data_IF_588930018994
#
_entry.id   IF_588930018994
#
_cell.length_a   1.000
_cell.length_b   1.000
_cell.length_c   1.000
_cell.angle_alpha   90.00
_cell.angle_beta   90.00
_cell.angle_gamma   90.00
#
_symmetry.space_group_name_H-M   'P 1'
#
loop_
_entity.id
_entity.type
_entity.pdbx_description
1 polymer ?
#
# COMPACT_ATOMS: atom_id res chain seq x y z
N UNK A 1 -8.47 4.02 16.15
CA UNK A 1 -6.43 4.75 15.88
C UNK A 1 -6.29 3.83 14.57
N UNK A 2 -6.06 4.49 13.46
CA UNK A 2 -5.36 3.61 12.20
C UNK A 2 -4.17 3.12 12.59
N UNK A 3 -3.79 2.10 12.36
CA UNK A 3 -2.41 1.05 13.02
C UNK A 3 -1.26 1.40 12.11
N UNK A 4 -1.69 1.54 11.19
CA UNK A 4 -0.28 1.41 10.24
C UNK A 4 0.94 3.04 9.89
N UNK A 5 -0.67 3.99 10.14
CA UNK A 5 0.09 5.13 10.11
C UNK A 5 0.03 5.96 11.32
N UNK A 6 -0.72 5.63 12.11
CA UNK A 6 -1.12 6.43 13.45
C UNK A 6 0.32 5.81 14.13
N UNK A 7 -0.08 4.45 14.58
CA UNK A 7 0.76 3.61 15.55
C UNK A 7 2.46 3.77 14.95
N UNK A 8 2.24 2.44 13.71
CA UNK A 8 3.91 2.29 13.67
C UNK A 8 4.49 3.12 12.80
N UNK A 9 3.98 4.29 12.07
CA UNK A 9 4.78 5.09 11.38
C UNK A 9 5.11 6.22 12.50
N UNK A 10 3.62 7.14 12.74
CA UNK A 10 4.19 8.04 13.89
C UNK A 10 4.80 7.41 15.30
N UNK A 11 4.19 7.27 15.79
CA UNK A 11 4.45 6.68 17.21
C UNK A 11 5.50 5.92 17.54
N UNK A 12 5.44 5.13 16.74
CA UNK A 12 6.67 3.66 16.67
C UNK A 12 8.41 4.35 16.30
N UNK A 13 8.05 5.17 15.52
CA UNK A 13 8.92 5.88 14.47
C UNK A 13 9.70 4.89 13.35
N UNK A 14 8.48 3.43 12.85
CA UNK A 14 9.65 2.99 11.77
C UNK A 14 9.32 3.30 10.88
N UNK A 15 10.38 3.72 9.78
CA UNK A 15 10.31 4.09 8.53
C UNK A 15 10.93 3.24 7.55
N UNK A 16 11.17 1.61 7.93
CA UNK A 16 11.22 0.88 6.93
C UNK A 16 10.21 0.87 5.77
N UNK A 17 10.15 -0.44 5.16
CA UNK A 17 9.23 -0.90 4.38
C UNK A 17 8.39 -1.50 4.81
N UNK A 18 6.77 -1.15 4.68
CA UNK A 18 5.72 -2.27 5.03
C UNK A 18 4.85 -2.80 3.82
N UNK A 19 4.61 -3.82 4.42
CA UNK A 19 3.79 -4.49 3.15
C UNK A 19 2.56 -5.19 3.95
N UNK A 20 1.69 -5.38 3.02
CA UNK A 20 -0.06 -6.15 3.36
C UNK A 20 0.77 -7.68 3.90
N UNK A 21 -0.30 -7.86 4.18
CA UNK A 21 -0.38 -9.89 3.91
C UNK A 21 -1.29 -9.77 2.74
N UNK A 22 -1.80 -11.19 1.79
CA UNK A 22 -2.50 -11.50 1.18
C UNK A 22 -3.76 -10.87 0.93
N UNK A 23 -4.00 -9.96 -0.30
CA UNK A 23 -5.33 -9.70 -0.03
C UNK A 23 -6.18 -10.82 -0.56
N UNK A 24 -6.16 -11.47 -1.06
CA UNK A 24 -7.15 -12.48 -1.71
C UNK A 24 -6.82 -13.66 0.11
N UNK A 25 -6.91 -13.70 1.25
CA UNK A 25 -7.19 -13.90 2.56
C UNK A 25 -9.11 -13.54 2.96
N UNK A 26 -9.62 -14.59 3.24
CA UNK A 26 -10.99 -14.25 3.50
C UNK A 26 -11.47 -13.48 4.41
N UNK A 27 -10.70 -12.92 5.48
CA UNK A 27 -10.83 -12.03 6.43
C UNK A 27 -10.88 -10.67 5.01
N UNK A 28 -10.48 -10.58 4.16
CA UNK A 28 -10.27 -9.21 3.64
C UNK A 28 -11.40 -9.36 2.57
N UNK A 29 -11.24 -10.43 1.01
CA UNK A 29 -11.70 -10.25 0.70
C UNK A 29 -13.49 -10.82 0.78
N UNK A 30 -13.86 -11.32 1.31
CA UNK A 30 -15.18 -11.59 1.84
C UNK A 30 -15.68 -10.98 2.12
N UNK A 31 -14.99 -9.19 3.21
CA UNK A 31 -16.17 -8.12 3.73
C UNK A 31 -15.60 -7.04 3.03
N UNK A 32 -14.81 -6.65 2.09
CA UNK A 32 -14.32 -5.40 1.73
C UNK A 32 -14.43 -5.23 0.05
N UNK A 33 -14.79 -4.69 -0.26
CA UNK A 33 -14.28 -4.24 -1.42
C UNK A 33 -13.36 -4.18 -1.76
N UNK A 34 -12.72 -4.52 -2.83
CA UNK A 34 -11.06 -4.52 -3.59
C UNK A 34 -10.63 -3.22 -3.34
N UNK A 35 -10.95 -2.15 -4.50
CA UNK A 35 -11.14 -0.39 -4.56
C UNK A 35 -10.98 -0.12 -3.34
N UNK A 36 -11.72 -0.19 -2.50
CA UNK A 36 -11.88 0.55 -0.92
C UNK A 36 -10.83 -0.19 -1.04
N UNK A 37 -10.30 -1.37 -0.70
CA UNK A 37 -8.76 -1.97 0.16
C UNK A 37 -8.12 -1.04 -0.09
N UNK A 38 -7.38 -0.99 -1.62
CA UNK A 38 -6.40 -0.49 -2.11
C UNK A 38 -6.19 1.11 -1.87
N UNK A 39 -7.68 1.84 -1.79
CA UNK A 39 -7.77 3.12 -1.26
C UNK A 39 -7.44 3.48 0.30
N UNK A 40 -7.86 2.32 1.14
CA UNK A 40 -7.19 2.60 2.50
C UNK A 40 -6.03 1.99 2.87
N UNK A 41 -5.29 1.08 2.26
CA UNK A 41 -3.67 0.84 1.94
C UNK A 41 -3.47 2.16 1.80
N UNK A 42 -3.37 3.07 0.99
CA UNK A 42 -2.83 4.18 0.64
C UNK A 42 -3.18 5.13 1.54
N UNK A 43 -4.05 5.28 2.10
CA UNK A 43 -4.75 6.11 3.20
C UNK A 43 -3.71 5.78 4.62
N UNK A 44 -2.90 4.28 4.71
CA UNK A 44 -2.57 3.66 5.90
C UNK A 44 -1.18 3.99 5.57
N UNK A 45 -0.54 4.29 4.24
CA UNK A 45 0.53 4.87 4.50
C UNK A 45 1.68 3.33 3.87
N UNK A 46 1.17 2.24 3.68
CA UNK A 46 1.65 0.98 3.26
C UNK A 46 2.11 1.19 2.02
N UNK A 47 3.38 0.17 1.83
CA UNK A 47 4.18 0.36 0.75
C UNK A 47 3.36 -0.68 -0.60
N UNK A 48 3.62 -1.88 0.05
CA UNK A 48 3.54 -2.74 -1.28
C UNK A 48 1.87 -3.51 -0.57
N UNK A 49 1.55 -4.00 -1.31
CA UNK A 49 0.50 -5.01 -1.73
C UNK A 49 0.81 -6.02 -2.04
N UNK A 50 0.77 -7.15 -1.28
CA UNK A 50 0.46 -8.25 -1.37
C UNK A 50 -0.59 -8.79 -2.24
N UNK A 51 -0.50 -9.32 -3.45
CA UNK A 51 -1.82 -10.31 -3.73
C UNK A 51 -0.91 -11.49 -4.92
N UNK A 52 -1.23 -12.29 -4.32
CA UNK A 52 -0.36 -14.16 -4.66
C UNK A 52 -1.09 -14.58 -5.61
N UNK A 53 -2.15 -14.10 -6.21
CA UNK A 53 -2.96 -14.76 -7.40
C UNK A 53 -2.73 -14.11 -8.66
N UNK A 54 -1.82 -14.99 -9.56
CA UNK A 54 -1.97 -14.01 -11.30
C UNK A 54 -3.41 -14.20 -10.97
N UNK A 55 -4.33 -12.65 -10.78
CA UNK A 55 -6.09 -12.55 -11.32
C UNK A 55 -5.67 -11.07 -11.83
N UNK A 56 -6.72 -10.67 -12.14
CA UNK A 56 -7.04 -9.51 -12.32
C UNK A 56 -6.94 -8.37 -11.60
N UNK A 57 -6.91 -8.88 -10.47
CA UNK A 57 -6.60 -7.82 -9.48
C UNK A 57 -5.39 -6.94 -9.26
N UNK A 58 -4.27 -7.47 -9.96
CA UNK A 58 -3.44 -7.15 -9.94
C UNK A 58 -3.20 -5.55 -11.14
N UNK A 59 -3.95 -5.75 -12.10
CA UNK A 59 -4.47 -4.77 -13.06
C UNK A 59 -5.37 -3.24 -12.28
N UNK A 60 -6.42 -4.37 -11.57
CA UNK A 60 -7.92 -3.52 -10.69
C UNK A 60 -7.01 -2.61 -9.42
N UNK A 61 -5.65 -3.13 -9.16
CA UNK A 61 -5.09 -2.49 -7.54
C UNK A 61 -4.55 -1.36 -8.87
N UNK A 62 -3.59 -1.86 -10.14
CA UNK A 62 -2.79 -0.40 -10.56
C UNK A 62 -3.86 0.63 -10.57
N UNK A 63 -4.61 0.34 -11.66
CA UNK A 63 -5.96 1.40 -11.81
C UNK A 63 -6.26 2.09 -10.95
N UNK A 64 -6.63 1.63 -9.84
CA UNK A 64 -7.51 2.19 -8.80
C UNK A 64 -5.83 3.19 -7.94
N UNK A 65 -5.03 2.83 -7.85
CA UNK A 65 -3.50 3.60 -7.43
C UNK A 65 -3.57 4.59 -8.47
N UNK A 66 -3.49 4.35 -9.62
CA UNK A 66 -3.36 5.62 -10.98
C UNK A 66 -4.41 6.64 -10.69
N UNK A 67 -5.60 6.14 -10.67
CA UNK A 67 -6.57 6.98 -10.51
C UNK A 67 -6.76 7.79 -9.31
N UNK A 68 -6.17 7.21 -7.87
CA UNK A 68 -6.04 7.85 -6.51
C UNK A 68 -4.97 9.02 -6.75
N UNK A 69 -4.05 8.94 -7.65
CA UNK A 69 -2.40 9.67 -7.73
C UNK A 69 -3.24 10.91 -8.83
N UNK A 70 -4.00 10.99 -9.52
CA UNK A 70 -4.68 11.97 -10.40
C UNK A 70 -5.36 12.69 -9.49
N UNK A 71 -6.35 12.01 -8.99
CA UNK A 71 -7.10 12.76 -8.42
C UNK A 71 -6.90 13.46 -6.90
N UNK A 72 -5.68 13.32 -6.62
CA UNK A 72 -5.34 14.33 -5.47
C UNK A 72 -3.56 13.79 -5.44
N UNK A 73 -3.32 15.63 -4.93
CA UNK A 73 -1.89 15.63 -4.67
C UNK A 73 -1.12 14.99 -3.22
N UNK A 74 -2.12 14.95 -2.59
CA UNK A 74 -1.56 14.35 -1.16
C UNK A 74 -1.41 12.97 -1.57
N UNK A 75 -2.34 12.23 -2.19
CA UNK A 75 -1.88 10.44 -2.57
C UNK A 75 -0.75 10.67 -3.25
N UNK A 76 -0.52 11.62 -4.46
CA UNK A 76 0.57 11.62 -4.89
C UNK A 76 1.84 11.82 -4.19
N UNK A 77 2.10 12.64 -3.25
CA UNK A 77 3.27 13.20 -2.47
C UNK A 77 3.14 11.48 -1.34
N UNK A 78 2.40 11.42 -0.93
CA UNK A 78 2.17 10.03 -0.08
C UNK A 78 2.94 8.93 -1.31
N UNK A 79 3.07 8.61 -2.36
CA UNK A 79 2.93 7.70 -2.91
C UNK A 79 4.40 7.88 -2.98
N UNK A 80 4.98 9.03 -3.79
CA UNK A 80 6.42 9.24 -3.50
C UNK A 80 7.11 8.55 -2.77
N UNK A 81 6.62 9.22 -1.41
CA UNK A 81 6.90 8.42 -0.22
C UNK A 81 7.26 7.31 0.20
N UNK A 82 6.35 6.20 -0.72
CA UNK A 82 6.53 4.55 -0.51
C UNK A 82 7.74 4.20 -1.48
N UNK A 83 7.55 5.17 -2.68
CA UNK A 83 8.63 4.67 -3.63
C UNK A 83 9.87 4.95 -3.75
N UNK A 84 10.17 6.17 -2.37
CA UNK A 84 11.93 6.32 -2.05
C UNK A 84 12.26 5.66 -0.53
N UNK A 85 10.88 4.77 0.03
CA UNK A 85 11.05 3.47 0.78
C UNK A 85 11.51 2.20 0.01
N UNK A 86 10.79 1.90 -0.63
CA UNK A 86 11.14 0.56 -1.65
C UNK A 86 12.33 1.19 -2.51
N UNK A 87 12.92 1.65 -3.18
CA UNK A 87 14.07 2.29 -3.64
C UNK A 87 15.08 1.98 -2.64
N UNK A 88 14.97 2.64 -1.45
CA UNK A 88 16.30 2.32 -0.47
C UNK A 88 16.34 0.71 -0.12
N UNK A 89 15.13 0.32 0.24
CA UNK A 89 15.13 -1.19 0.65
C UNK A 89 15.67 -2.11 -0.95
N UNK A 90 15.17 -1.87 -1.76
CA UNK A 90 15.68 -2.31 -2.95
C UNK A 90 17.63 -2.12 -3.46
N UNK A 91 17.82 -0.52 -3.14
CA UNK A 91 19.20 -0.42 -2.97
C UNK A 91 20.56 -1.05 -1.90
N UNK A 92 19.91 -1.37 -0.72
CA UNK A 92 20.50 -1.85 0.21
C UNK A 92 20.03 -3.61 0.31
N UNK A 93 19.55 -4.14 -0.39
CA UNK A 93 19.05 -5.13 -0.75
C UNK A 93 19.49 -6.42 -1.62
N UNK A 94 19.47 -5.88 -3.06
CA UNK A 94 19.13 -5.83 -4.38
C UNK A 94 20.49 -4.95 -4.85
N UNK A 95 21.38 -6.08 -5.33
CA UNK A 95 22.59 -5.55 -5.61
C UNK A 95 22.85 -5.76 -7.28
#
# INVERSE_FOLDING_TARGET
MPIARDLLRREMGFDGLVITDDLDMGAIAKHYDFNTCIRQILLAEIDIVLICAKSPKIETAFEEIMKNFRASQDMKTKGLSSFNRISEAKRRYLK
#
